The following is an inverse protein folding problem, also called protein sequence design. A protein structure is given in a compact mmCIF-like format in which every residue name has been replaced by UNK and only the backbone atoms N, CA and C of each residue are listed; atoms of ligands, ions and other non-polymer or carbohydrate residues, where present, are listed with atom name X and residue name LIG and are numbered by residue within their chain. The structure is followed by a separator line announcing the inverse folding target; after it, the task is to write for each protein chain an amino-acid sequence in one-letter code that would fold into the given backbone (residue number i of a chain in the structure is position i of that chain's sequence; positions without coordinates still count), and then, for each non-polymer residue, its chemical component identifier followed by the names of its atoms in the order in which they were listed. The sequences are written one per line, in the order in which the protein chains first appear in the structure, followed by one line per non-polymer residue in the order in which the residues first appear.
data_IF_889171097070
#
_entry.id   IF_889171097070
#
_cell.length_a   1.000
_cell.length_b   1.000
_cell.length_c   1.000
_cell.angle_alpha   90.00
_cell.angle_beta   90.00
_cell.angle_gamma   90.00
#
_symmetry.space_group_name_H-M   'P 1'
#
loop_
_entity.id
_entity.type
_entity.pdbx_description
1 polymer ?
#
# COMPACT_ATOMS: atom_id res chain seq x y z
N UNK A 1 -46.84 -12.71 -8.73
CA UNK A 1 -46.29 -12.98 -9.75
C UNK A 1 -44.74 -13.12 -9.42
N UNK A 2 -44.14 -14.41 -9.74
CA UNK A 2 -42.78 -14.87 -9.73
C UNK A 2 -42.21 -14.24 -10.32
N UNK A 3 -40.79 -13.91 -10.76
CA UNK A 3 -40.24 -13.56 -11.39
C UNK A 3 -39.15 -14.75 -12.34
N UNK A 4 -39.38 -14.53 -13.82
CA UNK A 4 -38.80 -15.77 -14.35
C UNK A 4 -37.08 -16.14 -14.07
N UNK A 5 -36.68 -14.81 -13.47
CA UNK A 5 -35.20 -15.25 -12.90
C UNK A 5 -35.41 -15.81 -11.77
N UNK A 6 -36.93 -16.18 -10.94
CA UNK A 6 -36.73 -17.37 -9.84
C UNK A 6 -36.56 -18.69 -9.78
N UNK A 7 -36.91 -18.98 -11.66
CA UNK A 7 -36.77 -20.06 -11.88
C UNK A 7 -35.14 -20.87 -12.53
N UNK A 8 -34.77 -20.11 -12.73
CA UNK A 8 -32.72 -20.11 -13.16
C UNK A 8 -32.50 -21.30 -11.98
N UNK A 9 -31.70 -21.99 -12.30
CA UNK A 9 -31.15 -22.83 -11.65
C UNK A 9 -30.12 -22.08 -10.46
N UNK A 10 -29.56 -22.76 -9.59
CA UNK A 10 -28.77 -22.15 -8.58
C UNK A 10 -27.30 -21.70 -9.34
N UNK A 11 -26.74 -22.74 -9.99
CA UNK A 11 -25.79 -22.58 -10.49
C UNK A 11 -25.50 -21.46 -11.31
N UNK A 12 -26.90 -21.23 -12.25
CA UNK A 12 -26.22 -19.55 -13.01
C UNK A 12 -26.96 -18.56 -12.19
N UNK A 13 -27.53 -18.81 -11.33
CA UNK A 13 -27.92 -17.72 -10.67
C UNK A 13 -26.15 -17.31 -9.81
N UNK A 14 -26.05 -17.98 -9.23
CA UNK A 14 -24.50 -17.84 -8.58
C UNK A 14 -23.17 -17.42 -9.76
N UNK A 15 -23.33 -18.10 -10.82
CA UNK A 15 -22.47 -17.52 -11.96
C UNK A 15 -22.97 -16.07 -12.57
N UNK A 16 -23.63 -15.76 -12.23
CA UNK A 16 -24.18 -14.43 -13.06
C UNK A 16 -24.11 -13.28 -11.37
N UNK A 17 -24.24 -14.05 -10.06
CA UNK A 17 -23.67 -13.09 -9.37
C UNK A 17 -21.97 -12.62 -9.24
N UNK A 18 -21.08 -13.35 -9.86
CA UNK A 18 -20.05 -13.60 -9.70
C UNK A 18 -19.46 -12.34 -10.23
N UNK A 19 -20.31 -12.22 -11.72
CA UNK A 19 -20.23 -10.59 -12.01
C UNK A 19 -20.39 -9.18 -11.47
N UNK A 20 -21.36 -8.98 -10.43
CA UNK A 20 -21.98 -8.09 -10.04
C UNK A 20 -21.10 -8.53 -7.90
N UNK A 21 -21.39 -6.88 -8.25
CA UNK A 21 -20.18 -6.71 -7.14
C UNK A 21 -21.06 -6.76 -5.80
N UNK A 22 -21.00 -7.31 -4.97
CA UNK A 22 -21.61 -7.93 -3.50
C UNK A 22 -22.57 -6.57 -3.20
N UNK A 23 -22.16 -5.24 -3.18
CA UNK A 23 -22.91 -3.99 -2.87
C UNK A 23 -24.14 -4.55 -3.45
N UNK A 24 -24.15 -4.51 -4.70
CA UNK A 24 -25.16 -4.70 -6.05
C UNK A 24 -26.43 -5.71 -5.84
N UNK A 25 -25.29 -7.03 -5.33
CA UNK A 25 -26.66 -7.54 -5.10
C UNK A 25 -27.30 -8.20 -3.56
N UNK A 26 -26.36 -7.33 -2.96
CA UNK A 26 -26.86 -6.86 -1.45
C UNK A 26 -28.16 -5.92 -2.00
N UNK A 27 -28.24 -4.50 -2.37
CA UNK A 27 -28.96 -3.87 -2.81
C UNK A 27 -30.50 -3.94 -3.66
N UNK A 28 -30.00 -4.99 -4.71
CA UNK A 28 -31.17 -5.36 -5.47
C UNK A 28 -31.71 -6.46 -5.21
N UNK A 29 -30.99 -7.63 -4.33
CA UNK A 29 -31.66 -8.95 -4.32
C UNK A 29 -31.79 -8.98 -2.87
N UNK A 30 -30.87 -8.34 -1.72
CA UNK A 30 -31.44 -8.65 -0.09
C UNK A 30 -32.79 -8.61 -0.24
N UNK A 31 -33.39 -9.51 0.52
CA UNK A 31 -34.83 -9.51 1.32
C UNK A 31 -35.91 -9.58 0.01
N UNK A 32 -35.89 -9.94 -1.35
CA UNK A 32 -36.59 -10.19 -2.32
C UNK A 32 -37.04 -11.70 -2.34
N UNK A 33 -35.78 -12.62 -2.00
CA UNK A 33 -36.81 -14.01 -1.66
C UNK A 33 -35.29 -14.70 -0.84
N UNK A 34 -35.75 -15.76 -0.12
CA UNK A 34 -34.86 -16.17 0.24
C UNK A 34 -34.48 -17.18 0.33
N UNK A 35 -33.95 -17.88 -0.99
CA UNK A 35 -33.42 -18.36 -1.70
C UNK A 35 -32.21 -17.35 -2.35
N UNK A 36 -32.69 -16.38 -2.90
CA UNK A 36 -31.66 -15.74 -3.51
C UNK A 36 -30.84 -14.90 -2.23
N UNK A 37 -31.58 -14.73 -0.89
CA UNK A 37 -30.44 -14.62 0.34
C UNK A 37 -29.61 -15.76 0.87
N UNK A 38 -30.19 -17.05 0.68
CA UNK A 38 -28.68 -17.94 1.08
C UNK A 38 -28.33 -18.51 -0.24
N UNK A 39 -28.22 -18.35 -1.59
CA UNK A 39 -27.18 -18.27 -2.40
C UNK A 39 -25.92 -17.22 -2.45
N UNK A 40 -26.46 -15.40 -2.02
CA UNK A 40 -25.53 -14.46 -1.20
C UNK A 40 -24.28 -14.91 -0.38
N UNK A 41 -25.28 -15.82 0.82
CA UNK A 41 -24.21 -16.56 1.80
C UNK A 41 -23.64 -17.50 1.27
N UNK A 42 -23.40 -17.95 0.05
CA UNK A 42 -22.42 -19.25 -0.43
C UNK A 42 -21.06 -18.27 -1.15
N UNK A 43 -21.28 -17.06 -2.02
CA UNK A 43 -20.67 -16.29 -2.26
C UNK A 43 -19.54 -15.98 -1.52
N UNK A 44 -17.84 -16.01 -2.19
CA UNK A 44 -17.00 -15.49 -1.41
C UNK A 44 -17.21 -13.98 -1.57
N UNK A 45 -17.00 -13.47 -0.79
CA UNK A 45 -17.71 -11.98 -0.53
C UNK A 45 -16.64 -10.89 -0.37
N UNK A 46 -16.59 -10.44 -1.27
CA UNK A 46 -14.91 -8.68 -1.28
C UNK A 46 -16.21 -7.82 -0.73
N UNK A 47 -15.90 -7.38 0.83
CA UNK A 47 -16.42 -6.46 1.62
C UNK A 47 -15.95 -5.44 1.11
N UNK A 48 -16.30 -4.15 0.43
CA UNK A 48 -16.06 -2.89 0.67
C UNK A 48 -17.10 -1.86 1.15
N UNK A 49 -16.57 -1.81 2.71
CA UNK A 49 -17.53 -1.00 3.32
C UNK A 49 -16.62 0.89 3.12
N UNK A 50 -16.25 0.84 2.14
CA UNK A 50 -15.59 2.50 2.30
C UNK A 50 -17.00 3.38 1.71
N UNK A 51 -16.60 4.38 1.43
CA UNK A 51 -17.40 5.88 1.74
C UNK A 51 -18.97 6.01 0.57
N UNK A 52 -18.66 4.61 0.05
CA UNK A 52 -20.17 4.64 -0.98
C UNK A 52 -21.43 4.13 -0.25
N UNK A 53 -21.33 3.53 0.61
CA UNK A 53 -22.97 3.17 1.49
C UNK A 53 -23.26 4.36 2.40
N UNK A 54 -24.02 5.05 2.08
CA UNK A 54 -25.15 5.45 3.24
C UNK A 54 -25.21 4.91 4.32
N UNK A 55 -25.41 5.99 5.27
CA UNK A 55 -24.50 5.26 7.01
C UNK A 55 -26.11 4.44 7.31
N UNK A 56 -27.28 4.44 7.06
CA UNK A 56 -28.58 3.65 6.91
C UNK A 56 -27.81 2.46 6.49
N UNK A 57 -27.27 2.14 5.36
CA UNK A 57 -27.05 0.89 4.72
C UNK A 57 -25.68 0.47 5.25
N UNK A 58 -24.97 0.98 5.59
CA UNK A 58 -23.28 0.56 6.61
C UNK A 58 -23.93 0.23 7.18
N UNK A 59 -25.37 0.52 8.52
CA UNK A 59 -25.58 -0.03 9.71
C UNK A 59 -26.66 -1.49 9.30
N UNK A 60 -27.46 -1.08 8.52
CA UNK A 60 -28.11 -2.78 7.97
C UNK A 60 -27.25 -3.65 7.57
N UNK A 61 -26.31 -3.13 6.79
CA UNK A 61 -24.79 -4.37 6.12
C UNK A 61 -24.83 -5.04 6.96
N UNK A 62 -23.67 -4.25 7.99
CA UNK A 62 -23.04 -4.29 9.43
C UNK A 62 -24.02 -5.10 10.68
N UNK A 63 -25.48 -5.23 10.42
CA UNK A 63 -25.88 -5.83 11.31
C UNK A 63 -26.60 -7.28 10.76
N UNK A 64 -26.81 -7.42 9.43
CA UNK A 64 -27.73 -8.41 8.69
C UNK A 64 -26.95 -9.44 7.74
N UNK A 65 -25.21 -8.88 7.28
CA UNK A 65 -24.82 -9.42 6.53
C UNK A 65 -23.35 -9.99 7.14
N UNK A 66 -22.55 -9.17 7.22
CA UNK A 66 -21.62 -9.29 8.00
C UNK A 66 -21.36 -10.36 9.04
N UNK A 67 -22.37 -10.22 9.70
CA UNK A 67 -22.37 -11.71 10.84
C UNK A 67 -22.73 -12.77 10.37
N UNK A 68 -23.08 -13.43 9.33
CA UNK A 68 -23.57 -14.43 8.71
C UNK A 68 -22.16 -14.98 7.68
N UNK A 69 -21.52 -13.78 7.48
CA UNK A 69 -20.24 -14.78 6.27
C UNK A 69 -19.06 -13.99 6.88
N UNK A 70 -19.17 -13.78 8.02
CA UNK A 70 -17.65 -14.08 8.61
C UNK A 70 -16.62 -14.54 8.27
N UNK A 71 -16.48 -15.81 7.95
CA UNK A 71 -15.15 -16.94 7.61
C UNK A 71 -15.30 -16.81 6.03
N UNK A 72 -16.42 -16.18 5.47
CA UNK A 72 -15.97 -15.96 3.74
C UNK A 72 -15.82 -15.19 2.99
N UNK A 73 -14.97 -13.97 4.37
CA UNK A 73 -14.40 -12.45 3.70
C UNK A 73 -13.21 -12.84 3.84
N UNK A 74 -12.63 -12.79 2.22
CA UNK A 74 -11.51 -12.60 1.57
C UNK A 74 -11.06 -11.65 1.75
N UNK A 75 -11.63 -10.28 1.45
CA UNK A 75 -11.66 -8.53 1.06
C UNK A 75 -12.00 -7.87 2.13
N UNK A 76 -11.39 -7.31 2.54
CA UNK A 76 -11.89 -5.68 3.05
C UNK A 76 -11.93 -4.54 3.40
N UNK A 77 -12.14 -3.68 2.49
CA UNK A 77 -12.21 -2.55 2.59
C UNK A 77 -12.84 -1.59 3.45
N UNK A 78 -12.15 -0.40 4.32
CA UNK A 78 -12.61 0.14 5.49
C UNK A 78 -11.99 1.46 4.43
N UNK A 79 -13.02 3.03 5.46
CA UNK A 79 -12.88 4.02 5.10
C UNK A 79 -13.27 4.53 6.22
N UNK A 80 -12.39 5.31 7.07
CA UNK A 80 -12.82 6.34 8.31
C UNK A 80 -14.08 7.69 8.12
N UNK A 81 -14.40 7.64 6.37
CA UNK A 81 -15.01 8.90 6.21
C UNK A 81 -16.25 8.59 6.86
N UNK A 82 -17.06 9.18 8.10
CA UNK A 82 -18.19 9.03 9.39
C UNK A 82 -17.66 8.22 10.37
N UNK A 83 -16.53 8.03 10.85
CA UNK A 83 -15.96 7.00 11.77
C UNK A 83 -16.40 5.72 11.53
N UNK A 84 -16.50 5.16 10.23
CA UNK A 84 -17.11 3.97 10.16
C UNK A 84 -15.91 3.07 10.47
N UNK A 85 -15.09 2.85 10.71
CA UNK A 85 -14.06 2.06 11.17
C UNK A 85 -14.14 1.86 12.48
N UNK A 86 -14.01 2.80 13.49
CA UNK A 86 -14.52 3.27 14.59
C UNK A 86 -16.00 2.28 14.57
N UNK A 87 -16.77 2.76 13.63
CA UNK A 87 -18.43 1.79 14.14
C UNK A 87 -17.93 0.52 13.73
N UNK A 88 -17.50 0.00 12.45
CA UNK A 88 -16.87 -1.33 12.45
C UNK A 88 -16.45 -1.97 13.52
N UNK A 89 -15.14 -1.38 14.38
CA UNK A 89 -14.32 -1.98 15.26
C UNK A 89 -15.57 -2.62 16.36
N UNK A 90 -16.56 -1.69 16.92
CA UNK A 90 -17.26 -1.74 17.69
C UNK A 90 -17.91 -3.24 17.78
N UNK A 91 -18.61 -3.36 16.24
CA UNK A 91 -19.14 -4.67 16.18
C UNK A 91 -18.65 -5.37 15.55
N UNK A 92 -17.44 -5.74 15.00
CA UNK A 92 -16.23 -6.36 14.53
C UNK A 92 -15.62 -6.50 14.83
N UNK A 93 -14.39 -7.43 15.21
CA UNK A 93 -13.18 -7.33 15.67
C UNK A 93 -12.71 -7.82 14.22
N UNK A 94 -11.23 -6.99 14.03
CA UNK A 94 -10.16 -7.56 12.94
C UNK A 94 -10.05 -8.83 12.36
N UNK A 95 -9.85 -9.42 13.85
CA UNK A 95 -9.09 -10.79 14.22
C UNK A 95 -10.14 -11.97 13.60
N UNK A 96 -11.41 -11.77 13.58
CA UNK A 96 -12.45 -12.72 13.70
C UNK A 96 -12.38 -13.05 11.82
N UNK A 97 -11.73 -12.30 11.54
CA UNK A 97 -11.64 -13.02 10.17
C UNK A 97 -10.51 -13.19 9.62
N UNK A 98 -10.89 -14.35 9.61
CA UNK A 98 -9.29 -15.79 9.40
C UNK A 98 -9.14 -15.94 8.20
N UNK A 99 -9.98 -15.44 7.56
CA UNK A 99 -9.83 -15.65 6.00
C UNK A 99 -9.02 -14.54 5.08
N UNK A 100 -9.03 -13.29 5.57
CA UNK A 100 -8.82 -12.19 5.45
C UNK A 100 -7.30 -12.27 4.31
N UNK A 101 -7.53 -11.79 2.33
CA UNK A 101 -6.84 -11.95 2.17
C UNK A 101 -6.16 -10.50 1.60
N UNK A 102 -6.92 -9.57 1.76
CA UNK A 102 -6.77 -8.16 1.23
C UNK A 102 -7.47 -7.27 2.19
N UNK A 103 -6.54 -6.55 2.88
CA UNK A 103 -6.83 -5.60 3.80
C UNK A 103 -6.76 -4.14 3.39
N UNK A 104 -7.63 -3.14 3.10
CA UNK A 104 -7.45 -1.94 2.51
C UNK A 104 -8.51 -0.90 3.55
N UNK A 105 -7.18 -0.28 4.49
CA UNK A 105 -7.72 0.91 5.09
C UNK A 105 -7.44 2.39 4.43
N UNK A 106 -8.79 3.12 4.48
CA UNK A 106 -8.55 4.89 3.57
C UNK A 106 -9.10 5.66 4.70
N UNK A 107 -7.75 6.56 4.94
CA UNK A 107 -7.98 7.64 6.00
C UNK A 107 -7.87 7.52 7.38
N UNK A 108 -7.45 5.93 7.83
CA UNK A 108 -8.03 5.73 9.67
C UNK A 108 -7.70 6.70 10.35
N UNK A 109 -7.87 6.79 11.31
CA UNK A 109 -7.97 7.71 12.18
C UNK A 109 -6.25 6.90 13.19
N UNK A 110 -5.59 7.33 14.22
CA UNK A 110 -4.58 7.18 14.51
C UNK A 110 -4.83 5.54 15.76
N UNK A 111 -5.81 6.14 16.88
CA UNK A 111 -6.39 5.33 17.52
C UNK A 111 -6.88 3.57 16.28
N UNK A 112 -7.42 3.90 15.33
CA UNK A 112 -8.20 3.17 14.38
C UNK A 112 -6.98 2.03 13.65
N UNK A 113 -5.82 2.86 13.89
CA UNK A 113 -4.61 2.16 12.74
C UNK A 113 -3.90 1.35 13.92
N UNK A 114 -3.72 2.03 15.10
CA UNK A 114 -2.72 1.26 16.22
C UNK A 114 -3.54 -0.12 16.68
N UNK A 115 -4.84 0.24 16.63
CA UNK A 115 -5.70 -1.14 17.22
C UNK A 115 -6.14 -2.01 15.91
N UNK A 116 -5.83 -1.88 14.95
CA UNK A 116 -5.88 -2.71 13.57
C UNK A 116 -4.48 -3.60 13.37
N UNK A 117 -3.42 -2.90 13.74
CA UNK A 117 -1.83 -2.99 13.68
C UNK A 117 -1.73 -4.60 15.02
N UNK A 118 -1.94 -4.14 15.76
CA UNK A 118 -1.95 -4.67 16.72
C UNK A 118 -2.67 -6.42 16.59
N UNK A 119 -3.31 -6.60 15.75
CA UNK A 119 -4.18 -7.48 15.72
C UNK A 119 -3.78 -7.94 14.03
N UNK A 120 -2.91 -7.42 12.74
CA UNK A 120 -2.40 -7.63 12.21
C UNK A 120 -2.05 -9.45 12.02
N UNK A 121 -1.24 -9.78 13.39
CA UNK A 121 -0.32 -11.17 13.27
C UNK A 121 -1.31 -12.42 13.27
N UNK A 122 -2.80 -12.06 13.73
CA UNK A 122 -3.59 -12.77 14.05
C UNK A 122 -4.26 -13.05 12.65
N UNK A 123 -4.45 -12.81 11.24
CA UNK A 123 -4.69 -12.54 10.28
C UNK A 123 -3.89 -13.13 9.22
N UNK A 124 -3.71 -14.51 9.53
CA UNK A 124 -1.80 -15.82 8.82
C UNK A 124 -2.42 -15.73 7.26
N UNK A 125 -3.86 -15.58 6.55
CA UNK A 125 -3.68 -15.44 4.97
C UNK A 125 -3.55 -14.29 4.67
N UNK A 126 -3.21 -12.90 5.52
CA UNK A 126 -3.12 -11.61 4.71
C UNK A 126 -1.81 -11.88 3.64
N UNK A 127 -2.27 -11.83 2.41
CA UNK A 127 -1.38 -11.58 1.33
C UNK A 127 -1.51 -9.97 1.09
N UNK A 128 -2.14 -9.14 1.33
CA UNK A 128 -2.21 -7.49 0.79
C UNK A 128 -2.71 -6.57 2.06
N UNK A 129 -1.62 -5.90 2.43
CA UNK A 129 -2.13 -4.56 2.95
C UNK A 129 -2.24 -3.22 2.60
N UNK A 130 -3.19 -2.78 2.19
CA UNK A 130 -3.12 -0.94 1.99
C UNK A 130 -3.37 -0.24 3.07
N UNK A 131 -2.34 1.10 3.23
CA UNK A 131 -2.87 2.29 3.85
C UNK A 131 -3.17 3.08 3.54
N UNK A 132 -4.16 3.77 3.11
CA UNK A 132 -3.83 4.70 1.92
C UNK A 132 -4.98 6.25 2.45
N UNK A 133 -3.86 6.98 2.61
CA UNK A 133 -3.94 8.88 2.44
C UNK A 133 -4.22 8.47 4.58
N UNK A 134 -3.63 9.22 5.37
CA UNK A 134 -3.45 9.26 6.24
C UNK A 134 -4.31 11.12 6.36
N UNK A 135 -5.29 11.59 6.76
CA UNK A 135 -5.39 13.09 6.77
C UNK A 135 -4.58 13.75 7.99
N UNK A 136 -3.87 15.12 6.54
CA UNK A 136 -2.84 15.56 7.50
C UNK A 136 -2.94 16.39 8.75
N UNK A 137 -4.24 16.51 9.35
CA UNK A 137 -4.05 16.84 10.43
C UNK A 137 -4.37 16.03 11.77
N UNK A 138 -4.03 14.60 11.67
CA UNK A 138 -4.42 13.66 12.87
C UNK A 138 -3.33 12.43 13.25
N UNK A 139 -2.58 12.88 12.33
CA UNK A 139 -1.27 11.67 12.91
C UNK A 139 -0.03 12.06 13.07
N UNK A 140 0.97 11.82 14.24
CA UNK A 140 2.09 11.83 14.38
C UNK A 140 2.42 10.28 13.98
N UNK A 141 2.89 10.48 13.04
CA UNK A 141 3.59 8.97 12.00
C UNK A 141 4.52 8.30 12.94
N UNK A 142 5.55 9.58 13.97
CA UNK A 142 6.74 9.37 14.56
C UNK A 142 6.59 7.85 15.56
N UNK A 143 4.76 8.33 16.27
CA UNK A 143 4.80 7.49 17.14
C UNK A 143 4.38 6.50 16.93
N UNK A 144 3.66 6.44 15.88
CA UNK A 144 2.96 4.78 15.04
C UNK A 144 4.26 4.05 14.19
N UNK A 145 4.98 4.99 13.38
CA UNK A 145 6.19 3.97 12.78
C UNK A 145 6.86 2.96 13.55
N UNK A 146 7.07 3.02 14.91
CA UNK A 146 7.49 1.75 15.90
C UNK A 146 6.54 0.58 15.37
N UNK A 147 5.19 1.23 15.92
CA UNK A 147 4.14 -0.13 15.78
C UNK A 147 3.91 -0.80 14.36
N UNK A 148 3.84 0.14 13.43
CA UNK A 148 3.94 -0.07 11.51
C UNK A 148 4.77 -1.01 11.68
N UNK A 149 6.13 -0.71 12.06
CA UNK A 149 7.28 -1.00 11.77
C UNK A 149 7.32 -2.31 11.99
N UNK A 150 7.10 -2.44 13.45
CA UNK A 150 7.21 -4.13 13.91
C UNK A 150 5.51 -4.86 13.30
N UNK A 151 4.46 -4.36 13.54
CA UNK A 151 3.96 -5.35 12.67
C UNK A 151 3.71 -5.84 11.79
N UNK A 152 4.42 -4.95 10.53
CA UNK A 152 4.63 -5.41 9.12
C UNK A 152 6.24 -6.30 8.45
N UNK A 153 7.17 -5.06 9.53
CA UNK A 153 8.51 -5.90 8.65
C UNK A 153 8.85 -6.92 9.76
N UNK A 154 8.86 -6.90 10.75
CA UNK A 154 9.00 -7.98 12.15
C UNK A 154 8.38 -8.70 12.77
N UNK A 155 7.42 -8.66 12.12
CA UNK A 155 5.91 -9.97 12.14
C UNK A 155 6.51 -11.31 10.98
N UNK A 156 6.91 -12.28 11.54
CA UNK A 156 7.39 -13.58 11.37
C UNK A 156 6.18 -14.21 10.95
N UNK A 157 4.70 -14.48 11.92
CA UNK A 157 3.53 -14.66 11.29
C UNK A 157 2.89 -14.22 10.10
N UNK A 158 3.32 -13.28 9.42
CA UNK A 158 2.81 -12.71 8.17
C UNK A 158 3.55 -13.31 6.79
N UNK A 159 3.48 -14.53 7.03
CA UNK A 159 4.28 -15.52 6.07
C UNK A 159 3.49 -15.16 4.87
N UNK A 160 2.80 -14.67 4.42
CA UNK A 160 1.38 -14.67 3.03
C UNK A 160 1.50 -13.26 2.96
N UNK A 161 1.83 -12.31 3.50
CA UNK A 161 1.96 -11.28 2.99
C UNK A 161 3.25 -10.62 2.12
N UNK A 162 2.42 -10.07 0.79
CA UNK A 162 3.43 -10.03 -0.22
C UNK A 162 3.60 -8.90 -0.81
N UNK A 163 1.97 -7.84 -0.62
CA UNK A 163 1.66 -6.54 -0.80
C UNK A 163 1.58 -5.55 0.32
N UNK A 164 2.23 -4.15 0.22
CA UNK A 164 2.17 -3.55 0.88
C UNK A 164 2.17 -2.39 0.24
N UNK A 165 0.64 -1.20 0.25
CA UNK A 165 0.88 -0.08 0.04
C UNK A 165 0.55 0.82 1.67
N UNK A 166 1.65 1.89 1.48
CA UNK A 166 1.94 2.41 2.65
C UNK A 166 1.93 4.38 2.15
N UNK A 167 0.71 4.51 2.17
CA UNK A 167 0.34 6.20 1.25
C UNK A 167 0.02 7.05 2.56
N UNK A 168 1.29 7.66 2.75
CA UNK A 168 1.60 8.77 4.26
C UNK A 168 1.79 9.99 3.97
N UNK A 169 1.94 10.73 3.97
CA UNK A 169 2.32 12.35 3.77
C UNK A 169 3.72 12.60 4.64
N UNK A 170 4.19 11.67 5.74
CA UNK A 170 5.31 11.94 6.81
C UNK A 170 6.54 10.48 6.38
N UNK A 171 7.63 11.17 6.55
CA UNK A 171 8.94 9.58 6.51
C UNK A 171 7.85 8.55 7.65
N UNK A 172 8.11 7.38 7.64
CA UNK A 172 8.18 6.22 8.32
C UNK A 172 9.57 5.96 9.05
N UNK A 173 9.69 6.11 10.13
CA UNK A 173 11.71 5.34 10.81
C UNK A 173 11.34 4.13 10.83
N UNK A 174 12.29 3.15 10.19
CA UNK A 174 12.54 2.20 9.62
C UNK A 174 13.73 1.31 10.56
N UNK A 175 12.80 1.72 12.35
CA UNK A 175 14.39 0.74 12.91
C UNK A 175 13.58 -0.63 13.57
N UNK A 176 15.07 -1.30 13.49
CA UNK A 176 14.61 -3.22 14.50
C UNK A 176 13.86 -3.79 12.77
N UNK A 177 14.00 -3.30 11.70
CA UNK A 177 13.31 -4.43 10.64
C UNK A 177 14.03 -5.74 10.56
N UNK A 178 13.05 -7.03 10.63
CA UNK A 178 13.51 -7.87 9.99
C UNK A 178 13.17 -8.71 8.73
N UNK A 179 13.45 -9.68 8.25
CA UNK A 179 13.59 -10.32 6.81
C UNK A 179 12.33 -10.56 6.94
N UNK A 180 11.62 -9.76 5.44
CA UNK A 180 10.10 -9.44 5.12
C UNK A 180 10.00 -11.04 4.06
N UNK A 181 8.89 -11.60 3.80
CA UNK A 181 8.50 -12.03 2.57
C UNK A 181 8.03 -11.04 0.79
N UNK A 182 7.85 -9.69 1.27
CA UNK A 182 7.23 -8.36 0.70
C UNK A 182 8.13 -8.87 -0.45
N UNK A 183 6.93 -9.29 -1.92
CA UNK A 183 7.39 -8.66 -2.98
C UNK A 183 6.87 -7.19 -3.84
N UNK A 184 5.91 -6.74 -2.94
CA UNK A 184 5.55 -5.64 -4.02
C UNK A 184 5.58 -4.55 -2.63
N UNK A 185 5.78 -3.28 -2.61
CA UNK A 185 6.29 -2.53 -1.77
C UNK A 185 5.40 -1.08 -2.44
N UNK A 186 4.43 -0.50 -1.69
CA UNK A 186 4.74 1.37 -2.42
C UNK A 186 4.45 1.81 -1.15
N UNK A 187 5.78 3.06 -0.95
CA UNK A 187 5.54 3.29 0.53
C UNK A 187 6.11 4.76 0.59
N UNK A 188 5.10 5.61 1.00
CA UNK A 188 5.70 7.09 1.17
C UNK A 188 6.32 7.23 2.23
N UNK A 189 7.72 7.69 1.89
CA UNK A 189 8.74 8.62 2.21
C UNK A 189 9.84 7.76 3.10
N UNK A 190 11.26 7.23 3.12
CA UNK A 190 11.59 7.19 4.21
C UNK A 190 13.32 8.12 3.75
N UNK A 191 14.24 8.33 5.02
CA UNK A 191 15.09 9.18 4.60
C UNK A 191 16.33 7.79 3.95
N UNK A 192 17.30 8.49 2.94
CA UNK A 192 18.02 7.74 2.13
C UNK A 192 18.90 6.47 2.82
N UNK A 193 19.24 6.67 3.92
CA UNK A 193 20.08 5.97 4.66
C UNK A 193 19.19 4.42 5.25
N UNK A 194 18.07 4.75 6.22
CA UNK A 194 17.08 4.11 6.25
C UNK A 194 16.30 3.27 5.00
N UNK A 195 16.15 3.88 3.71
CA UNK A 195 15.97 2.76 2.35
C UNK A 195 16.88 1.81 2.05
N UNK A 196 18.28 2.53 2.23
CA UNK A 196 19.33 1.17 2.15
C UNK A 196 19.04 0.20 2.92
N UNK A 197 18.95 0.39 4.22
CA UNK A 197 18.33 -0.68 5.54
C UNK A 197 17.23 -1.51 5.18
N UNK A 198 16.04 -0.89 4.47
CA UNK A 198 15.12 -1.25 4.09
C UNK A 198 15.22 -2.67 3.22
N UNK A 199 15.93 -2.38 1.70
CA UNK A 199 16.63 -2.66 0.51
C UNK A 199 17.21 -4.60 1.27
N UNK A 200 18.02 -4.19 2.69
CA UNK A 200 18.69 -5.32 2.42
C UNK A 200 17.55 -6.26 3.26
N UNK A 201 16.90 -6.29 4.12
CA UNK A 201 15.87 -6.75 4.69
C UNK A 201 14.52 -7.29 3.94
N UNK A 202 14.28 -6.96 2.32
CA UNK A 202 13.60 -7.52 1.13
C UNK A 202 14.07 -8.23 0.53
N UNK A 203 14.40 -9.61 0.63
CA UNK A 203 15.13 -10.38 -0.16
C UNK A 203 14.48 -11.18 -1.22
N UNK A 204 13.06 -10.81 -1.22
CA UNK A 204 11.91 -11.31 -2.21
C UNK A 204 11.16 -9.94 -3.51
N UNK A 205 12.04 -8.81 -2.72
CA UNK A 205 11.23 -7.92 -3.61
C UNK A 205 11.53 -7.90 -4.96
N UNK A 206 10.04 -7.48 -5.93
CA UNK A 206 10.26 -7.26 -7.03
C UNK A 206 9.89 -6.04 -7.94
N UNK A 207 9.20 -5.08 -7.14
CA UNK A 207 8.90 -3.58 -7.22
C UNK A 207 8.85 -3.54 -6.06
N UNK A 208 9.20 -1.58 -6.48
CA UNK A 208 9.61 -1.04 -5.76
C UNK A 208 8.84 0.24 -5.76
N UNK A 209 8.02 0.74 -5.09
CA UNK A 209 7.53 2.49 -5.63
C UNK A 209 8.08 3.18 -4.11
N UNK A 210 8.98 4.60 -3.96
CA UNK A 210 9.67 4.69 -3.05
C UNK A 210 9.77 6.20 -2.75
N UNK A 211 8.93 6.98 -2.22
CA UNK A 211 9.33 8.64 -1.71
C UNK A 211 10.87 8.50 -1.09
N UNK A 212 11.78 9.43 -1.26
CA UNK A 212 13.28 9.19 -0.58
C UNK A 212 13.23 10.50 -0.49
N UNK A 213 13.68 10.92 0.84
CA UNK A 213 14.87 12.21 1.70
C UNK A 213 15.53 12.18 1.56
N UNK A 214 16.73 13.29 1.60
CA UNK A 214 17.32 13.54 1.97
C UNK A 214 17.59 12.83 3.40
N UNK A 215 19.11 12.47 4.00
CA UNK A 215 19.66 12.31 5.86
C UNK A 215 18.82 13.21 6.80
N UNK A 216 18.21 12.78 7.55
CA UNK A 216 17.62 13.71 8.94
C UNK A 216 18.76 14.40 9.34
N UNK A 217 19.89 14.41 9.29
CA UNK A 217 21.24 15.64 9.46
C UNK A 217 22.25 15.94 7.81
N UNK A 218 21.97 17.26 7.48
CA UNK A 218 22.67 17.52 6.49
C UNK A 218 24.30 17.44 6.46
N UNK A 219 24.56 17.66 7.82
CA UNK A 219 26.02 17.96 7.68
C UNK A 219 26.52 16.20 8.37
N UNK A 220 26.24 15.14 8.38
CA UNK A 220 26.46 14.01 8.32
C UNK A 220 27.17 13.60 7.05
N UNK A 221 28.92 12.95 6.89
CA UNK A 221 29.77 12.77 5.81
C UNK A 221 28.63 11.57 5.84
N UNK A 222 28.74 11.76 3.70
CA UNK A 222 28.27 10.60 2.80
C UNK A 222 29.17 9.47 2.97
N UNK A 223 28.52 8.28 3.82
CA UNK A 223 29.03 7.16 4.34
C UNK A 223 28.41 6.20 2.89
N UNK A 224 29.72 6.39 2.00
CA UNK A 224 29.46 5.55 0.57
C UNK A 224 29.49 4.01 1.19
N UNK A 225 29.67 3.02 1.95
CA UNK A 225 29.81 2.12 2.27
C UNK A 225 28.46 1.64 2.54
N UNK A 226 27.39 2.12 3.00
CA UNK A 226 26.17 1.56 2.77
C UNK A 226 25.49 1.18 1.99
N UNK A 227 26.33 1.63 0.44
CA UNK A 227 25.53 1.36 -0.71
C UNK A 227 26.24 -0.30 -1.78
N UNK A 228 27.33 -0.59 -0.78
CA UNK A 228 28.22 -1.47 -1.34
C UNK A 228 27.49 -2.78 -1.04
N UNK A 229 27.36 -3.38 -2.35
CA UNK A 229 26.77 -5.13 -2.68
C UNK A 229 25.26 -5.01 -2.11
N UNK A 230 24.17 -3.60 -2.27
CA UNK A 230 22.90 -3.86 -2.36
C UNK A 230 22.31 -5.07 -3.35
N UNK A 231 22.44 -5.01 -4.32
CA UNK A 231 21.98 -5.40 -5.25
C UNK A 231 21.89 -7.17 -5.07
N UNK A 232 22.87 -7.85 -4.17
CA UNK A 232 23.06 -9.45 -3.59
C UNK A 232 21.84 -9.07 -2.39
N UNK A 233 21.78 -8.30 -1.86
CA UNK A 233 19.93 -8.21 -0.97
C UNK A 233 18.80 -8.53 -1.60
N UNK A 234 18.94 -7.71 -3.13
CA UNK A 234 17.62 -7.38 -3.57
C UNK A 234 17.23 -7.96 -5.00
N UNK A 235 17.63 -9.69 -5.63
CA UNK A 235 18.21 -9.97 -6.16
C UNK A 235 17.12 -10.03 -7.34
N UNK A 236 15.69 -10.17 -6.99
CA UNK A 236 14.22 -10.00 -7.92
C UNK A 236 13.87 -8.89 -8.36
N UNK A 237 14.72 -7.63 -7.83
CA UNK A 237 13.71 -6.50 -7.39
C UNK A 237 14.24 -5.65 -9.20
N UNK A 238 12.89 -5.88 -10.47
CA UNK A 238 13.31 -4.80 -11.04
C UNK A 238 12.81 -4.20 -12.11
N UNK A 239 11.60 -3.71 -11.01
CA UNK A 239 11.18 -2.60 -11.15
C UNK A 239 10.80 -1.60 -9.99
N UNK A 240 11.92 -0.21 -10.40
CA UNK A 240 12.17 0.67 -8.89
C UNK A 240 11.17 1.38 -9.77
N UNK A 241 10.14 2.60 -8.94
CA UNK A 241 9.93 3.80 -9.33
C UNK A 241 10.71 4.53 -8.31
N UNK A 242 11.56 5.59 -7.96
CA UNK A 242 12.25 6.26 -6.93
C UNK A 242 12.07 7.36 -7.38
N UNK A 243 11.23 8.43 -6.17
CA UNK A 243 10.87 9.73 -6.21
C UNK A 243 11.93 10.37 -4.81
N UNK A 244 12.90 11.49 -5.06
CA UNK A 244 13.71 11.90 -4.56
C UNK A 244 14.02 13.08 -4.36
N UNK A 245 13.92 14.05 -2.89
CA UNK A 245 13.83 14.82 -2.53
C UNK A 245 14.73 15.20 -1.99
N UNK A 246 15.31 16.55 -2.40
CA UNK A 246 16.99 16.95 -1.50
C UNK A 246 17.96 16.35 -1.35
N UNK A 247 17.73 14.75 -2.45
CA UNK A 247 19.21 13.75 -2.11
C UNK A 247 20.18 14.29 -3.49
N UNK A 248 21.61 14.09 -3.15
CA UNK A 248 21.88 14.78 -4.26
C UNK A 248 22.42 13.94 -5.09
N UNK A 249 22.69 13.94 -6.48
CA UNK A 249 22.87 12.93 -7.31
C UNK A 249 24.20 11.86 -7.04
N UNK A 250 25.22 11.87 -6.84
CA UNK A 250 25.77 11.35 -6.44
C UNK A 250 25.36 10.36 -5.21
N UNK A 251 24.43 9.97 -4.46
CA UNK A 251 23.99 9.09 -3.52
C UNK A 251 23.41 8.26 -4.25
N UNK A 252 22.15 8.79 -5.06
CA UNK A 252 20.96 8.20 -6.35
C UNK A 252 22.28 7.50 -7.30
N UNK A 253 23.20 7.83 -7.61
CA UNK A 253 23.78 6.87 -8.40
C UNK A 253 24.97 5.97 -7.71
N UNK A 254 25.30 6.28 -7.24
CA UNK A 254 25.89 4.88 -6.09
C UNK A 254 24.81 4.13 -5.74
N UNK A 255 23.48 4.49 -5.32
CA UNK A 255 22.59 3.41 -5.19
C UNK A 255 22.15 2.10 -6.26
N UNK A 256 21.94 2.89 -7.43
CA UNK A 256 21.98 2.64 -9.01
C UNK A 256 22.78 1.52 -9.68
N UNK A 257 23.83 2.02 -9.08
CA UNK A 257 25.06 1.24 -9.67
C UNK A 257 25.35 -0.14 -8.74
N UNK A 258 24.82 -0.13 -7.52
CA UNK A 258 24.40 -1.02 -6.61
C UNK A 258 23.14 -2.14 -7.45
N UNK A 259 22.38 -1.62 -8.21
CA UNK A 259 21.25 -2.66 -8.25
C UNK A 259 21.49 -2.93 -9.77
N UNK A 260 22.43 -3.49 -10.03
CA UNK A 260 22.96 -3.86 -12.38
C UNK A 260 20.53 -4.63 -12.88
N UNK A 261 20.29 -5.43 -12.00
CA UNK A 261 19.33 -6.18 -11.86
C UNK A 261 17.86 -5.51 -13.06
N UNK A 262 17.87 -3.99 -12.62
CA UNK A 262 16.58 -3.33 -13.10
C UNK A 262 16.43 -3.33 -14.36
N UNK A 263 15.36 -3.59 -14.16
CA UNK A 263 14.60 -3.65 -16.05
C UNK A 263 13.72 -2.50 -16.44
N UNK A 264 12.81 -2.21 -14.97
CA UNK A 264 12.17 -0.92 -14.92
C UNK A 264 12.57 -0.05 -14.09
N UNK A 265 12.86 1.55 -14.61
CA UNK A 265 13.33 2.74 -13.58
C UNK A 265 12.67 3.93 -14.19
N UNK A 266 11.79 4.14 -13.04
CA UNK A 266 10.89 5.51 -13.26
C UNK A 266 11.72 6.14 -12.05
N UNK A 267 12.22 7.49 -12.49
CA UNK A 267 12.71 8.61 -11.85
C UNK A 267 12.09 9.58 -11.61
N UNK A 268 11.85 9.53 -10.39
CA UNK A 268 11.68 11.63 -10.33
C UNK A 268 11.99 12.95 -9.41
N UNK A 269 12.39 13.64 -9.37
CA UNK A 269 13.23 14.55 -8.67
C UNK A 269 12.95 16.12 -8.49
N UNK A 270 13.31 16.88 -7.72
CA UNK A 270 12.46 18.39 -7.29
C UNK A 270 14.01 18.51 -7.71
N UNK A 271 15.12 18.31 -7.55
CA UNK A 271 16.56 19.18 -8.09
C UNK A 271 16.82 19.36 -9.26
N UNK A 272 17.58 20.22 -9.48
CA UNK A 272 18.10 20.41 -10.93
C UNK A 272 19.64 19.63 -10.94
N UNK A 273 20.00 19.38 -10.32
CA UNK A 273 21.36 18.32 -10.16
C UNK A 273 21.01 17.47 -10.81
N UNK A 274 19.71 17.04 -10.95
CA UNK A 274 19.62 15.32 -11.83
C UNK A 274 18.92 15.87 -13.03
N UNK A 275 19.08 17.27 -14.01
CA UNK A 275 19.21 17.65 -15.01
C UNK A 275 20.12 17.46 -16.09
N UNK A 276 21.21 16.74 -15.68
CA UNK A 276 22.23 16.22 -16.51
C UNK A 276 22.23 14.82 -17.30
N UNK A 277 21.76 15.17 -18.51
CA UNK A 277 21.44 13.80 -18.93
C UNK A 277 22.56 13.14 -19.39
N UNK A 278 24.04 13.76 -19.80
CA UNK A 278 25.27 13.06 -19.90
C UNK A 278 25.61 11.86 -19.04
N UNK A 279 25.44 12.24 -16.89
CA UNK A 279 25.24 11.80 -16.45
C UNK A 279 24.72 10.47 -16.26
N UNK A 280 23.02 10.90 -16.34
CA UNK A 280 21.98 9.70 -16.82
C UNK A 280 22.65 8.84 -17.71
N UNK A 281 22.69 9.02 -18.80
CA UNK A 281 23.09 8.20 -20.16
C UNK A 281 24.57 7.54 -19.37
N UNK A 282 25.63 7.75 -18.54
CA UNK A 282 26.68 7.18 -18.43
C UNK A 282 26.07 6.44 -17.43
N UNK A 283 25.39 6.59 -16.66
CA UNK A 283 24.97 5.83 -15.49
C UNK A 283 24.34 4.56 -15.75
N UNK A 284 23.46 4.51 -16.87
CA UNK A 284 22.51 3.84 -17.33
C UNK A 284 23.37 2.62 -17.98
N UNK A 285 24.09 3.08 -18.46
CA UNK A 285 24.86 2.40 -20.03
C UNK A 285 25.79 1.68 -19.40
N UNK A 286 26.22 2.44 -18.28
CA UNK A 286 27.69 1.08 -18.08
C UNK A 286 27.43 0.28 -16.55
N UNK A 287 25.95 0.67 -15.85
CA UNK A 287 25.78 0.17 -14.57
C UNK A 287 24.07 -0.88 -14.59
N UNK A 288 23.64 0.19 -15.75
CA UNK A 288 22.33 -0.65 -15.89
C UNK A 288 22.05 -1.57 -17.62
N UNK A 289 22.51 -2.35 -17.48
CA UNK A 289 22.19 -2.79 -18.96
C UNK A 289 21.12 -3.99 -18.97
N UNK A 290 20.64 -4.31 -18.51
CA UNK A 290 19.03 -4.67 -18.59
C UNK A 290 17.87 -3.71 -18.15
N UNK A 291 18.15 -2.29 -18.15
CA UNK A 291 17.12 -2.13 -18.31
C UNK A 291 16.20 -1.82 -19.25
N UNK A 292 14.96 -1.94 -19.80
CA UNK A 292 14.11 -2.09 -20.86
C UNK A 292 13.58 -0.30 -21.31
N UNK A 293 12.89 -0.40 -20.02
CA UNK A 293 12.43 0.96 -19.65
C UNK A 293 12.85 2.21 -18.50
N UNK A 294 12.96 3.11 -19.15
CA UNK A 294 13.20 4.40 -18.09
C UNK A 294 12.31 5.69 -18.05
N UNK A 295 11.78 6.10 -17.00
CA UNK A 295 11.67 7.56 -17.30
C UNK A 295 11.91 8.65 -16.22
N UNK A 296 12.02 9.46 -16.92
CA UNK A 296 12.33 10.49 -15.87
C UNK A 296 11.49 11.68 -16.02
N UNK A 297 11.36 12.05 -14.48
CA UNK A 297 10.60 13.33 -14.22
C UNK A 297 11.74 14.44 -13.35
N UNK A 298 11.39 15.57 -13.64
CA UNK A 298 12.43 16.85 -13.07
C UNK A 298 11.76 17.77 -12.79
N UNK A 299 10.83 17.73 -11.95
CA UNK A 299 10.33 18.89 -11.08
C UNK A 299 11.00 20.39 -10.81
N UNK A 300 11.08 21.10 -11.91
CA UNK A 300 11.50 22.18 -12.14
C UNK A 300 10.66 23.31 -10.74
N UNK A 301 11.76 23.56 -9.70
CA UNK A 301 10.88 24.17 -9.16
C UNK A 301 11.59 25.57 -9.25
N UNK A 302 11.39 26.16 -10.50
CA UNK A 302 11.32 27.36 -10.48
C UNK A 302 9.65 28.14 -9.48
N UNK A 303 10.50 28.70 -8.78
CA UNK A 303 9.61 29.42 -8.28
C UNK A 303 8.98 30.49 -8.96
N UNK A 304 7.68 30.70 -9.54
CA UNK A 304 7.61 31.77 -10.37
C UNK A 304 7.79 33.25 -9.64
N UNK A 305 8.89 33.77 -10.11
CA UNK A 305 9.22 34.98 -9.57
C UNK A 305 8.03 35.66 -10.39
N UNK A 306 6.88 36.72 -9.69
CA UNK A 306 6.49 37.12 -10.43
C UNK A 306 7.33 38.68 -10.11
N UNK A 307 7.85 38.87 -11.76
CA UNK A 307 8.82 39.54 -12.04
C UNK A 307 7.71 40.72 -12.64
N UNK A 308 7.11 41.65 -11.45
CA UNK A 308 6.35 42.65 -12.11
C UNK A 308 7.28 43.34 -12.93
N UNK A 309 7.45 43.26 -14.43
CA UNK A 309 7.84 44.46 -14.83
C UNK A 309 6.77 45.31 -15.53
N UNK A 310 6.52 46.48 -14.83
CA UNK A 310 5.64 47.37 -15.39
C UNK A 310 5.56 48.43 -14.31
N UNK A 311 6.54 49.37 -15.03
CA UNK A 311 6.38 50.74 -14.88
C UNK A 311 6.83 51.63 -13.60
#
# INVERSE_FOLDING_TARGET
MTSLLEHLPNEILLDIFQYLSPRILFQCIYNLNFRFNQLIHVLKVPIDIGNILSKRLFNQYCTCVIPKCLSQIISLKLSDTYDRITQFQKLFQIDLYINLRLLVMRDPTQDNLQLILEKLSKLKYLEQLQIISLGRDKLDLRQCSKILVESIFCNYEMIKLRLVKLAFYDSILLEGIQISNIEYLNMSGCYINEFVILLKHLPKLKRLIIHVYNRRNFDDPIDYQIYENIGQYVPYLTNLELNVTHTQFDETEQLLKNIPQLKKLAFSAMLISYADGIRWEKLIVSFLPLLEQFSLDIADTRFRANINLNN
#
